data_IF_486752796683
#
_entry.id   IF_486752796683
#
_cell.length_a   1.000
_cell.length_b   1.000
_cell.length_c   1.000
_cell.angle_alpha   90.00
_cell.angle_beta   90.00
_cell.angle_gamma   90.00
#
_symmetry.space_group_name_H-M   'P 1'
#
loop_
_entity.id
_entity.type
_entity.pdbx_description
1 polymer ?
#
# COMPACT_ATOMS: atom_id res chain seq x y z
N UNK A 1 0.57 5.92 2.07
CA UNK A 1 0.83 4.61 3.30
C UNK A 1 0.57 4.70 4.41
N UNK A 2 -0.19 6.36 4.79
CA UNK A 2 -0.55 7.04 6.33
C UNK A 2 -1.38 6.06 6.80
N UNK A 3 -2.65 5.42 6.16
CA UNK A 3 -2.99 4.91 7.25
C UNK A 3 -3.11 3.09 7.55
N UNK A 4 -1.68 3.07 7.02
CA UNK A 4 -1.24 1.77 7.35
C UNK A 4 -0.14 1.40 8.18
N UNK A 5 0.42 2.64 8.12
CA UNK A 5 1.28 3.04 8.77
C UNK A 5 1.35 2.93 10.29
N UNK A 6 2.44 2.27 11.55
CA UNK A 6 2.72 2.55 12.76
C UNK A 6 2.91 4.39 12.64
N UNK A 7 2.67 4.79 13.57
CA UNK A 7 3.04 6.01 14.16
C UNK A 7 4.39 6.47 14.45
N UNK A 8 4.67 7.42 15.17
CA UNK A 8 6.16 7.95 15.55
C UNK A 8 6.99 8.37 14.90
N UNK A 9 6.76 8.69 13.87
CA UNK A 9 7.92 9.61 12.92
C UNK A 9 7.67 11.10 12.90
N UNK A 10 6.77 12.02 13.51
CA UNK A 10 5.95 12.83 13.62
C UNK A 10 5.52 13.30 12.13
N UNK A 11 4.91 12.26 11.20
CA UNK A 11 4.38 12.69 10.24
C UNK A 11 5.17 13.59 9.13
N UNK A 12 7.33 13.70 9.43
CA UNK A 12 7.61 14.49 8.37
C UNK A 12 7.57 14.42 7.03
N UNK A 13 6.90 13.37 6.05
CA UNK A 13 6.57 13.37 4.58
C UNK A 13 5.59 14.53 5.02
N UNK A 14 4.76 13.85 5.39
CA UNK A 14 3.34 14.84 5.03
C UNK A 14 3.40 16.11 5.57
N UNK A 15 4.33 16.58 6.42
CA UNK A 15 4.96 17.79 6.74
C UNK A 15 5.80 18.70 5.99
N UNK A 16 6.06 17.99 4.67
CA UNK A 16 7.25 17.88 3.44
C UNK A 16 6.20 18.26 2.56
N UNK A 17 5.44 18.06 2.19
CA UNK A 17 3.84 18.32 1.13
C UNK A 17 4.05 16.76 0.30
N UNK A 18 4.81 15.31 1.14
CA UNK A 18 5.16 14.45 0.53
C UNK A 18 3.95 13.04 1.00
N UNK A 19 3.67 11.88 0.04
CA UNK A 19 2.73 11.33 0.90
C UNK A 19 3.35 10.08 2.02
N UNK A 20 3.21 9.75 2.78
CA UNK A 20 3.67 9.17 3.90
C UNK A 20 4.01 7.81 2.71
N UNK A 21 5.38 7.21 2.93
CA UNK A 21 5.89 6.22 2.19
C UNK A 21 5.75 4.95 2.76
N UNK A 22 5.63 4.40 4.75
CA UNK A 22 5.54 3.47 5.18
C UNK A 22 6.76 2.89 5.87
N UNK A 23 7.50 3.62 5.68
CA UNK A 23 8.74 3.47 6.42
C UNK A 23 9.26 2.32 7.73
N UNK A 24 7.84 2.70 8.27
CA UNK A 24 7.53 2.22 10.26
C UNK A 24 7.30 1.24 9.97
N UNK A 25 6.58 0.60 9.15
CA UNK A 25 6.18 -0.19 8.78
C UNK A 25 4.47 -0.91 9.62
N UNK A 26 3.63 -1.85 9.57
CA UNK A 26 2.15 -2.29 10.20
C UNK A 26 2.06 -2.16 11.46
N UNK A 27 1.04 -1.43 11.99
CA UNK A 27 0.54 -1.55 13.50
C UNK A 27 0.70 -3.25 13.97
N UNK A 28 0.33 -3.59 15.15
CA UNK A 28 0.12 -4.60 15.39
C UNK A 28 -0.80 -5.76 15.38
N UNK A 29 -1.72 -5.06 15.18
CA UNK A 29 -2.97 -5.75 14.56
C UNK A 29 -2.75 -6.11 12.97
N UNK A 30 -2.05 -5.80 12.30
CA UNK A 30 -1.58 -5.62 11.00
C UNK A 30 -0.54 -6.41 10.44
N UNK A 31 -0.84 -7.92 9.92
CA UNK A 31 0.01 -8.45 9.19
C UNK A 31 0.35 -8.18 8.06
N UNK A 32 -0.63 -7.95 7.02
CA UNK A 32 0.48 -7.39 5.75
C UNK A 32 -0.32 -6.03 5.31
N UNK A 33 0.97 -4.85 5.76
CA UNK A 33 0.63 -3.82 5.66
C UNK A 33 -0.04 -3.22 3.97
N UNK A 34 0.78 -3.96 2.69
CA UNK A 34 0.45 -3.70 1.75
C UNK A 34 -1.07 -3.92 1.20
N UNK A 35 -1.56 -5.52 2.06
CA UNK A 35 -2.86 -5.69 1.65
C UNK A 35 -3.93 -4.98 2.63
N UNK A 36 -3.45 -4.08 3.54
CA UNK A 36 -4.35 -3.77 4.67
C UNK A 36 -4.42 -2.02 4.00
N UNK A 37 -3.49 -1.52 3.24
CA UNK A 37 -3.61 -0.44 2.61
C UNK A 37 -4.43 -0.66 1.47
N UNK A 38 -4.27 -1.35 0.48
CA UNK A 38 -5.16 -1.78 -0.79
C UNK A 38 -6.15 -1.52 -0.33
N UNK A 39 -7.29 -2.38 0.44
CA UNK A 39 -8.15 -2.58 1.50
C UNK A 39 -8.92 -0.99 1.68
N UNK A 40 -8.10 -0.19 2.43
CA UNK A 40 -8.23 1.03 2.76
C UNK A 40 -8.51 2.22 1.57
N UNK A 41 -7.43 1.77 0.39
CA UNK A 41 -7.42 2.52 -1.03
C UNK A 41 -9.24 2.04 -1.69
N UNK A 42 -9.20 0.99 -1.62
CA UNK A 42 -10.31 0.43 -2.48
C UNK A 42 -11.47 1.05 -1.75
N UNK A 43 -11.43 1.27 -0.07
CA UNK A 43 -13.03 1.86 0.44
C UNK A 43 -12.83 3.34 0.49
N UNK A 44 -11.80 3.82 -0.29
CA UNK A 44 -11.64 5.17 -0.49
C UNK A 44 -12.48 5.27 -1.86
N UNK A 45 -12.79 4.91 -3.23
CA UNK A 45 -13.18 4.82 -4.43
C UNK A 45 -14.68 5.21 -3.95
N UNK A 46 -14.89 6.50 -5.00
CA UNK A 46 -15.80 6.70 -4.96
C UNK A 46 -16.74 6.51 -6.26
N UNK A 47 -17.11 4.59 -6.67
CA UNK A 47 -16.98 4.66 -7.84
C UNK A 47 -17.60 2.64 -7.95
N UNK A 48 -19.17 2.71 -8.07
CA UNK A 48 -19.46 0.99 -8.26
C UNK A 48 -19.58 0.88 -9.44
N UNK A 49 -19.10 1.41 -10.65
CA UNK A 49 -18.65 1.44 -12.09
C UNK A 49 -17.13 0.23 -12.20
N UNK A 50 -17.25 -0.74 -12.37
CA UNK A 50 -16.23 -1.67 -12.83
C UNK A 50 -15.71 -0.88 -13.75
N UNK A 51 -15.88 0.04 -15.11
CA UNK A 51 -15.35 -0.21 -16.33
C UNK A 51 -14.54 1.67 -15.52
N UNK A 52 -14.58 2.36 -14.49
CA UNK A 52 -14.40 3.66 -14.06
C UNK A 52 -13.37 3.20 -12.93
N UNK A 53 -13.27 1.96 -11.82
CA UNK A 53 -12.71 1.44 -10.96
C UNK A 53 -11.19 0.92 -11.92
N UNK A 54 -12.03 -0.17 -13.21
CA UNK A 54 -10.44 -0.20 -14.00
C UNK A 54 -9.52 0.51 -14.55
N UNK A 55 -9.65 1.51 -14.94
CA UNK A 55 -9.42 3.00 -15.54
C UNK A 55 -8.56 3.52 -14.12
N UNK A 56 -8.90 3.65 -12.98
CA UNK A 56 -8.45 4.27 -11.41
C UNK A 56 -7.46 3.47 -11.18
N UNK A 57 -7.72 1.85 -11.00
CA UNK A 57 -6.48 1.33 -10.83
C UNK A 57 -5.28 0.85 -11.95
N UNK A 58 -5.57 1.37 -12.79
CA UNK A 58 -4.42 0.83 -14.05
C UNK A 58 -3.76 2.57 -13.77
N UNK A 59 -3.75 3.97 -12.81
CA UNK A 59 -3.35 4.62 -13.08
C UNK A 59 -2.10 4.64 -11.89
N UNK A 60 -2.22 3.46 -11.67
CA UNK A 60 -1.26 3.15 -10.03
C UNK A 60 -0.03 2.49 -11.40
N UNK A 61 1.33 3.08 -11.58
CA UNK A 61 1.99 2.54 -12.08
C UNK A 61 2.82 1.68 -11.93
N UNK A 62 2.66 1.28 -10.03
CA UNK A 62 3.67 0.47 -9.92
C UNK A 62 3.33 0.12 -8.44
N UNK A 63 1.93 -0.52 -8.19
CA UNK A 63 1.26 -1.31 -6.87
C UNK A 63 2.20 -2.03 -5.75
N UNK A 64 3.29 -3.01 -6.21
CA UNK A 64 4.00 -3.12 -5.35
C UNK A 64 4.89 -2.35 -5.03
N UNK A 65 5.92 -1.95 -5.91
CA UNK A 65 7.04 -1.20 -5.05
C UNK A 65 6.29 0.18 -4.57
N UNK A 66 5.04 0.67 -4.75
CA UNK A 66 4.39 1.71 -3.71
C UNK A 66 3.72 0.87 -2.50
N UNK A 67 2.81 -0.27 -2.20
CA UNK A 67 2.45 -0.62 -1.53
C UNK A 67 3.46 -1.69 -0.18
N UNK A 68 4.18 -2.34 -1.25
CA UNK A 68 5.43 -2.79 -0.60
C UNK A 68 6.56 -2.63 -0.25
N UNK A 69 7.14 -1.19 -0.80
CA UNK A 69 8.52 -0.72 -0.60
C UNK A 69 8.86 -1.10 0.75
N UNK A 70 8.58 -1.36 1.72
CA UNK A 70 9.65 -1.86 3.36
C UNK A 70 9.44 -2.96 3.37
N UNK A 71 7.91 -3.09 2.97
CA UNK A 71 7.49 -4.76 3.79
C UNK A 71 7.13 -5.42 2.91
N UNK A 72 7.65 -6.12 2.22
CA UNK A 72 7.64 -6.95 0.92
C UNK A 72 8.04 -8.01 1.44
N UNK A 73 9.43 -8.40 2.22
CA UNK A 73 9.79 -9.34 2.79
C UNK A 73 9.37 -10.43 3.95
N UNK A 74 7.81 -9.17 4.77
CA UNK A 74 7.52 -9.59 5.73
C UNK A 74 6.14 -9.68 5.19
N UNK A 75 5.37 -9.33 4.13
CA UNK A 75 4.52 -9.64 3.22
C UNK A 75 3.99 -10.81 3.28
N UNK A 76 2.71 -11.21 3.15
CA UNK A 76 2.13 -12.25 2.46
C UNK A 76 2.59 -12.79 1.03
N UNK A 77 2.80 -11.85 -0.28
CA UNK A 77 3.60 -12.20 -0.96
C UNK A 77 5.41 -12.82 -1.19
N UNK A 78 5.80 -11.87 -0.18
CA UNK A 78 7.33 -12.31 0.03
C UNK A 78 7.84 -12.35 -1.37
N UNK A 79 7.98 -12.94 -2.05
CA UNK A 79 8.76 -12.74 -3.78
C UNK A 79 8.03 -12.96 -4.72
N UNK A 80 7.87 -12.24 -5.81
CA UNK A 80 8.23 -12.42 -7.08
C UNK A 80 7.88 -14.48 -7.33
N UNK A 81 6.93 -15.14 -7.57
CA UNK A 81 6.67 -16.58 -8.09
C UNK A 81 7.64 -16.50 -9.72
N UNK A 82 8.80 -17.10 -9.00
CA UNK A 82 9.41 -17.40 -10.20
C UNK A 82 8.87 -19.22 -10.84
N UNK A 83 8.02 -18.93 -11.77
CA UNK A 83 7.42 -19.87 -12.71
C UNK A 83 8.59 -20.89 -13.17
N UNK A 84 8.52 -21.45 -12.50
CA UNK A 84 9.34 -22.71 -12.96
C UNK A 84 9.24 -23.17 -14.03
N UNK A 85 10.66 -23.33 -14.77
CA UNK A 85 11.15 -23.66 -16.21
C UNK A 85 9.74 -25.21 -16.86
#
# INVERSE_FOLDING_TARGET
MGPATRTGCGQRCITANMPCRGCFGPTDQVVDMGAKFLAAFASILDSDDEKEVAKIVVTIVDPAGTFYRFSLPTSILRRRKLEGK
#
